data_IF_869973985003
#
_entry.id   IF_869973985003
#
_cell.length_a   1.000
_cell.length_b   1.000
_cell.length_c   1.000
_cell.angle_alpha   90.00
_cell.angle_beta   90.00
_cell.angle_gamma   90.00
#
_symmetry.space_group_name_H-M   'P 1'
#
loop_
_entity.id
_entity.type
_entity.pdbx_description
1 polymer ?
#
# COMPACT_ATOMS: atom_id res chain seq x y z
N UNK A 1 49.29 50.42 23.47
CA UNK A 1 50.29 50.49 24.45
C UNK A 1 50.44 48.80 24.65
N UNK A 2 51.53 48.75 24.35
CA UNK A 2 52.42 47.00 24.36
C UNK A 2 52.40 47.14 25.90
N UNK A 3 52.57 46.13 26.46
CA UNK A 3 53.68 44.61 26.53
C UNK A 3 53.60 43.25 25.65
N UNK A 4 53.73 42.71 25.17
CA UNK A 4 54.84 41.61 25.04
C UNK A 4 55.14 40.78 26.54
N UNK A 5 55.45 39.76 26.28
CA UNK A 5 56.01 38.47 26.53
C UNK A 5 56.22 37.04 26.08
N UNK A 6 57.69 37.03 26.23
CA UNK A 6 58.36 36.06 25.15
C UNK A 6 58.65 34.84 25.92
N UNK A 7 58.64 33.42 25.72
CA UNK A 7 59.65 32.97 26.26
C UNK A 7 59.88 31.33 24.79
N UNK A 8 61.07 31.08 24.71
CA UNK A 8 62.05 30.54 23.62
C UNK A 8 62.08 29.55 24.13
N UNK A 9 62.19 27.88 23.08
CA UNK A 9 63.03 27.12 23.66
C UNK A 9 62.98 26.25 22.04
N UNK A 10 64.57 26.20 21.94
CA UNK A 10 65.64 25.79 21.07
C UNK A 10 64.76 24.59 20.15
N UNK A 11 65.47 24.59 18.94
CA UNK A 11 65.47 23.34 17.45
C UNK A 11 66.81 22.62 17.64
N UNK A 12 66.65 21.59 17.71
CA UNK A 12 68.13 20.63 17.14
C UNK A 12 67.56 19.87 16.30
N UNK A 13 67.82 19.74 15.09
CA UNK A 13 68.21 18.65 13.77
C UNK A 13 69.08 17.78 13.95
N UNK A 14 68.85 16.51 14.06
CA UNK A 14 69.50 15.76 13.42
C UNK A 14 69.04 14.16 13.23
N UNK A 15 68.92 13.42 12.26
CA UNK A 15 68.58 12.30 11.67
C UNK A 15 67.51 11.80 11.43
N UNK A 16 67.68 11.32 9.55
CA UNK A 16 66.72 10.48 9.30
C UNK A 16 67.37 9.12 9.59
N UNK A 17 66.49 7.72 9.58
CA UNK A 17 66.45 6.77 8.98
C UNK A 17 65.18 6.27 8.41
N UNK A 18 65.63 5.71 7.28
CA UNK A 18 65.34 4.03 6.44
C UNK A 18 63.64 4.13 6.41
N UNK A 19 62.96 3.77 5.18
CA UNK A 19 61.76 3.40 4.66
C UNK A 19 61.77 2.13 5.43
N UNK A 20 60.63 1.74 6.01
CA UNK A 20 59.44 1.16 6.75
C UNK A 20 58.73 0.82 5.91
N UNK A 21 58.61 -0.24 4.78
CA UNK A 21 58.17 -1.04 3.67
C UNK A 21 56.34 -0.74 4.10
N UNK A 22 55.48 -0.29 3.31
CA UNK A 22 54.15 -0.35 3.22
C UNK A 22 53.77 -1.84 3.46
N UNK A 23 52.81 -1.54 4.45
CA UNK A 23 51.82 -2.91 3.63
C UNK A 23 50.91 -3.03 3.09
N UNK A 24 51.30 -3.88 2.10
CA UNK A 24 50.40 -3.69 0.75
C UNK A 24 49.03 -4.69 1.07
N UNK A 25 48.08 -3.97 2.13
CA UNK A 25 47.01 -4.61 1.90
C UNK A 25 46.21 -4.06 0.59
N UNK A 26 46.73 -5.10 -0.49
CA UNK A 26 45.43 -5.61 -0.97
C UNK A 26 43.64 -5.44 -0.80
N UNK A 27 43.17 -5.08 -0.54
CA UNK A 27 41.73 -4.75 -0.65
C UNK A 27 41.17 -5.51 -1.68
N UNK A 28 41.31 -6.97 -0.86
CA UNK A 28 40.36 -7.97 -1.88
C UNK A 28 39.11 -7.47 -1.94
N UNK A 29 38.68 -6.26 -2.79
CA UNK A 29 37.51 -6.50 -2.78
C UNK A 29 37.19 -7.95 -3.61
N UNK A 30 36.41 -8.59 -2.94
CA UNK A 30 35.73 -9.70 -2.54
C UNK A 30 34.08 -9.23 -3.84
N UNK A 31 34.02 -9.26 -4.76
CA UNK A 31 33.05 -9.47 -5.61
C UNK A 31 32.30 -10.61 -5.73
N UNK A 32 31.60 -10.71 -4.48
CA UNK A 32 30.26 -11.87 -4.02
C UNK A 32 29.68 -11.29 -5.50
N UNK A 33 29.98 -12.07 -6.55
CA UNK A 33 28.63 -12.54 -7.32
C UNK A 33 28.00 -13.02 -6.36
N UNK A 34 26.79 -12.27 -6.17
CA UNK A 34 25.37 -12.72 -5.20
C UNK A 34 24.70 -13.68 -6.54
N UNK A 35 24.83 -15.22 -6.08
CA UNK A 35 23.74 -15.35 -6.69
C UNK A 35 22.47 -15.22 -7.01
N UNK A 36 22.30 -14.55 -8.30
CA UNK A 36 21.09 -14.42 -8.72
C UNK A 36 19.72 -14.56 -8.14
N UNK A 37 19.18 -14.63 -7.19
CA UNK A 37 18.06 -14.95 -6.21
C UNK A 37 16.97 -15.22 -6.96
N UNK A 38 16.60 -16.40 -7.29
CA UNK A 38 15.23 -16.36 -8.17
C UNK A 38 13.79 -17.26 -7.53
N UNK A 39 12.68 -17.05 -8.10
CA UNK A 39 11.75 -17.66 -7.34
C UNK A 39 11.71 -19.19 -7.84
N UNK A 40 11.36 -20.21 -7.07
CA UNK A 40 11.63 -21.37 -7.54
C UNK A 40 10.80 -22.10 -8.46
N UNK A 41 11.47 -23.07 -9.55
CA UNK A 41 10.63 -23.51 -10.46
C UNK A 41 9.99 -22.00 -11.88
N UNK A 42 10.52 -20.79 -11.65
CA UNK A 42 10.31 -19.55 -12.31
C UNK A 42 11.58 -19.18 -12.92
N UNK A 43 11.81 -17.34 -13.53
CA UNK A 43 12.58 -17.11 -14.26
C UNK A 43 12.23 -15.46 -13.54
N UNK A 44 11.76 -15.68 -12.54
CA UNK A 44 11.63 -14.26 -11.76
C UNK A 44 12.82 -14.26 -10.61
N UNK A 45 13.25 -13.00 -10.73
CA UNK A 45 14.70 -12.72 -10.44
C UNK A 45 13.48 -12.17 -8.90
N UNK A 46 14.57 -12.30 -7.46
CA UNK A 46 14.50 -11.90 -6.51
C UNK A 46 15.15 -11.04 -5.93
N UNK A 47 15.08 -9.60 -5.77
CA UNK A 47 16.45 -8.43 -5.66
C UNK A 47 15.98 -7.89 -4.42
N UNK A 48 16.91 -7.89 -3.52
CA UNK A 48 17.03 -7.39 -2.25
C UNK A 48 17.46 -6.49 -1.69
N UNK A 49 18.29 -5.71 -2.87
CA UNK A 49 19.16 -4.51 -2.43
C UNK A 49 18.45 -3.65 -3.74
N UNK A 50 18.34 -2.28 -3.38
CA UNK A 50 17.85 -1.27 -4.00
C UNK A 50 19.09 -0.89 -5.19
N UNK A 51 20.37 -1.47 -5.21
CA UNK A 51 21.01 -1.56 -6.24
C UNK A 51 21.26 -2.27 -7.49
N UNK A 52 20.81 -3.71 -6.72
CA UNK A 52 20.25 -4.86 -7.58
C UNK A 52 19.15 -4.43 -8.38
N UNK A 53 18.21 -3.69 -8.17
CA UNK A 53 16.84 -3.26 -9.02
C UNK A 53 17.48 -2.24 -10.26
N UNK A 54 18.12 -1.33 -9.29
CA UNK A 54 18.60 0.01 -10.65
C UNK A 54 19.57 -1.06 -11.67
N UNK A 55 20.30 -1.48 -11.18
CA UNK A 55 21.60 -2.77 -12.41
C UNK A 55 20.58 -3.47 -12.89
N UNK A 56 19.19 -4.38 -12.67
CA UNK A 56 18.43 -4.53 -13.58
C UNK A 56 17.75 -3.77 -14.40
N UNK A 57 17.46 -2.63 -13.42
CA UNK A 57 16.43 -1.64 -14.85
C UNK A 57 17.34 -0.97 -15.57
N UNK A 58 18.29 -0.89 -15.56
CA UNK A 58 19.14 -0.09 -16.39
C UNK A 58 19.13 -0.35 -17.72
N UNK A 59 19.27 -1.91 -18.56
CA UNK A 59 19.54 -2.26 -19.88
C UNK A 59 18.39 -2.28 -20.29
N UNK A 60 16.91 -2.57 -18.97
CA UNK A 60 15.18 -2.16 -20.07
C UNK A 60 15.40 -0.73 -20.13
N UNK A 61 15.46 -0.02 -19.86
CA UNK A 61 15.36 1.35 -20.38
C UNK A 61 16.29 1.56 -21.37
N UNK A 62 17.22 1.46 -21.59
CA UNK A 62 18.03 1.90 -22.42
C UNK A 62 17.73 0.93 -24.12
N UNK A 63 16.85 0.23 -23.94
CA UNK A 63 16.28 -0.83 -25.00
C UNK A 63 15.36 -0.61 -24.94
N UNK A 64 14.15 0.42 -24.35
CA UNK A 64 12.87 1.24 -24.30
C UNK A 64 12.00 -0.13 -24.07
N UNK A 65 12.37 -1.18 -23.15
CA UNK A 65 11.46 -1.82 -22.44
C UNK A 65 10.72 -1.40 -21.55
N UNK A 66 9.20 -1.54 -21.39
CA UNK A 66 8.48 -1.15 -20.66
C UNK A 66 8.24 -1.86 -19.27
N UNK A 67 8.26 -0.81 -18.13
CA UNK A 67 8.25 -1.53 -16.84
C UNK A 67 6.98 -1.28 -15.83
N UNK A 68 6.19 -1.92 -15.33
CA UNK A 68 5.00 -1.93 -14.51
C UNK A 68 5.45 -1.81 -13.25
N UNK A 69 5.01 -1.70 -12.32
CA UNK A 69 5.29 -1.70 -10.54
C UNK A 69 4.19 -2.28 -9.98
N UNK A 70 4.00 -3.02 -9.44
CA UNK A 70 2.84 -3.13 -8.67
C UNK A 70 3.38 -3.30 -7.21
N UNK A 71 2.89 -2.30 -6.30
CA UNK A 71 3.42 -2.21 -5.20
C UNK A 71 2.64 -2.86 -3.76
N UNK A 72 3.34 -4.07 -3.21
CA UNK A 72 2.33 -4.41 -1.85
C UNK A 72 3.06 -4.87 -0.86
N UNK A 73 2.56 -5.15 0.25
CA UNK A 73 2.66 -5.48 1.23
C UNK A 73 3.03 -6.96 1.72
N UNK A 74 3.08 -7.65 0.67
CA UNK A 74 2.99 -9.12 0.77
C UNK A 74 1.10 -9.55 1.36
N UNK A 75 1.48 -10.88 1.29
CA UNK A 75 -0.10 -11.40 1.48
C UNK A 75 -0.48 -11.42 0.38
N UNK A 76 -0.64 -11.99 -0.81
CA UNK A 76 -1.26 -11.86 -2.03
C UNK A 76 -2.28 -12.79 -1.89
N UNK A 77 -3.31 -11.97 -2.84
CA UNK A 77 -4.65 -12.49 -2.90
C UNK A 77 -5.20 -12.18 -4.23
N UNK A 78 -6.17 -12.44 -4.87
CA UNK A 78 -6.80 -12.38 -6.11
C UNK A 78 -6.82 -10.77 -6.52
N UNK A 79 -7.04 -9.78 -5.75
CA UNK A 79 -6.99 -8.14 -5.93
C UNK A 79 -5.43 -7.74 -6.34
N UNK A 80 -4.88 -8.45 -5.39
CA UNK A 80 -3.18 -8.37 -6.26
C UNK A 80 -2.71 -8.64 -7.30
N UNK A 81 -3.05 -9.92 -7.95
CA UNK A 81 -2.89 -10.51 -8.99
C UNK A 81 -3.85 -9.79 -9.98
N UNK A 82 -4.83 -9.29 -9.80
CA UNK A 82 -5.51 -8.68 -11.22
C UNK A 82 -4.69 -7.68 -11.43
N UNK A 83 -3.78 -6.76 -10.49
CA UNK A 83 -2.91 -5.90 -11.01
C UNK A 83 -1.89 -6.05 -11.83
N UNK A 84 -1.51 -7.46 -11.14
CA UNK A 84 -0.16 -7.93 -11.93
C UNK A 84 -0.34 -8.43 -13.25
N UNK A 85 -1.82 -8.75 -13.34
CA UNK A 85 -2.38 -9.26 -14.82
C UNK A 85 -2.57 -8.05 -15.67
N UNK A 86 -2.91 -7.00 -15.00
CA UNK A 86 -2.90 -5.40 -15.59
C UNK A 86 -1.78 -4.99 -16.00
N UNK A 87 -0.79 -4.98 -15.27
CA UNK A 87 0.21 -4.82 -15.66
C UNK A 87 1.21 -5.49 -16.38
N UNK A 88 1.04 -6.93 -16.85
CA UNK A 88 1.44 -7.76 -17.70
C UNK A 88 0.89 -7.15 -18.99
N UNK A 89 -0.17 -7.28 -19.04
CA UNK A 89 -1.25 -6.61 -20.28
C UNK A 89 -0.07 -5.43 -21.10
N UNK A 90 -0.17 -4.59 -20.02
CA UNK A 90 0.93 -3.17 -20.62
C UNK A 90 2.39 -2.80 -20.80
N UNK A 91 3.12 -3.98 -20.50
CA UNK A 91 4.41 -3.82 -20.01
C UNK A 91 5.26 -5.40 -20.58
N UNK A 92 6.35 -4.99 -20.86
CA UNK A 92 7.26 -6.21 -21.01
C UNK A 92 7.81 -6.87 -19.93
N UNK A 93 7.92 -5.69 -18.84
CA UNK A 93 8.48 -6.24 -17.20
C UNK A 93 7.56 -5.91 -16.44
N UNK A 94 6.81 -6.80 -15.50
CA UNK A 94 6.74 -6.28 -14.01
C UNK A 94 7.32 -7.04 -12.94
N UNK A 95 7.50 -5.87 -12.11
CA UNK A 95 8.00 -5.70 -10.66
C UNK A 95 6.79 -5.91 -9.94
N UNK A 96 7.00 -7.22 -9.17
CA UNK A 96 5.96 -6.99 -7.95
C UNK A 96 6.89 -6.32 -6.59
N UNK A 97 6.28 -5.56 -5.98
CA UNK A 97 7.19 -5.26 -4.67
C UNK A 97 6.40 -5.86 -3.27
N UNK A 98 7.61 -6.77 -2.38
CA UNK A 98 6.96 -7.19 -1.26
C UNK A 98 7.56 -6.45 0.01
N UNK A 99 6.91 -5.79 0.80
CA UNK A 99 7.65 -4.73 1.36
C UNK A 99 6.68 -4.38 2.86
N UNK A 100 6.58 -5.03 4.03
CA UNK A 100 5.67 -4.05 4.75
C UNK A 100 6.36 -3.19 5.55
N UNK A 101 5.81 -1.77 5.00
CA UNK A 101 6.73 -0.44 5.46
C UNK A 101 5.80 -0.17 6.87
N UNK A 102 6.95 -0.01 8.16
CA UNK A 102 6.46 0.11 9.01
C UNK A 102 6.28 1.96 9.87
N UNK A 103 6.55 2.91 8.51
CA UNK A 103 6.10 4.21 8.39
C UNK A 103 4.49 4.36 8.34
N UNK A 104 3.88 3.47 7.91
CA UNK A 104 2.80 3.22 7.12
C UNK A 104 1.34 3.14 8.49
N UNK A 105 2.18 2.19 9.55
CA UNK A 105 1.78 1.83 10.90
C UNK A 105 1.74 2.76 11.95
N UNK A 106 0.21 3.37 12.62
CA UNK A 106 0.14 3.98 13.58
C UNK A 106 0.87 3.05 14.85
N UNK A 107 0.91 3.42 15.84
CA UNK A 107 1.38 3.33 17.18
C UNK A 107 1.05 1.48 17.83
N UNK A 108 -0.38 1.74 17.75
CA UNK A 108 -1.62 1.10 17.98
C UNK A 108 -2.33 -0.07 16.76
N UNK A 109 -1.73 0.25 15.60
CA UNK A 109 -2.19 -0.57 14.65
C UNK A 109 -1.27 -1.81 14.49
N UNK A 110 -1.75 -2.90 13.39
CA UNK A 110 -1.04 -4.47 13.65
C UNK A 110 0.17 -4.67 12.97
N UNK A 111 1.02 -3.57 12.97
CA UNK A 111 2.49 -4.16 12.34
C UNK A 111 2.98 -5.59 13.05
N UNK A 112 3.02 -5.50 14.20
CA UNK A 112 3.34 -6.64 14.58
C UNK A 112 2.79 -8.29 14.55
N UNK A 113 1.52 -8.62 13.83
CA UNK A 113 0.50 -8.95 13.93
C UNK A 113 0.65 -8.96 11.88
N UNK A 114 1.08 -8.32 11.18
CA UNK A 114 0.42 -8.03 10.03
C UNK A 114 0.97 -9.61 9.21
N UNK A 115 0.52 -10.29 8.16
CA UNK A 115 0.78 -11.59 7.74
C UNK A 115 2.12 -11.65 7.27
N UNK A 116 3.05 -12.46 7.91
CA UNK A 116 4.12 -12.69 6.88
C UNK A 116 4.27 -13.63 6.04
N UNK A 117 4.17 -13.96 4.66
CA UNK A 117 3.42 -15.31 3.81
C UNK A 117 4.78 -15.13 2.91
N UNK A 118 5.88 -15.17 2.66
CA UNK A 118 6.54 -14.99 1.85
C UNK A 118 6.85 -16.48 0.66
N UNK A 119 6.36 -17.91 1.19
CA UNK A 119 6.53 -19.16 0.43
C UNK A 119 5.37 -18.97 -0.51
N UNK A 120 4.35 -18.13 0.14
CA UNK A 120 3.10 -18.46 -0.70
C UNK A 120 3.24 -17.23 -1.57
N UNK A 121 3.58 -16.64 -1.22
CA UNK A 121 3.24 -15.39 -2.06
C UNK A 121 4.24 -15.72 -3.21
N UNK A 122 5.78 -16.32 -3.16
CA UNK A 122 6.65 -16.29 -4.71
C UNK A 122 5.96 -17.61 -4.74
N UNK A 123 5.36 -18.64 -4.48
CA UNK A 123 4.60 -19.24 -5.71
C UNK A 123 3.72 -18.99 -6.38
N UNK A 124 2.50 -18.12 -5.67
CA UNK A 124 1.63 -17.68 -6.26
C UNK A 124 1.85 -17.09 -7.26
N UNK A 125 3.31 -16.07 -7.29
CA UNK A 125 3.25 -15.52 -8.70
C UNK A 125 4.14 -16.13 -9.35
N UNK A 126 4.78 -17.60 -9.04
CA UNK A 126 5.09 -18.55 -9.84
C UNK A 126 4.13 -19.41 -11.22
N UNK A 127 3.16 -19.23 -10.18
CA UNK A 127 1.84 -19.74 -11.01
C UNK A 127 1.71 -19.04 -12.08
N UNK A 128 0.86 -17.37 -11.61
CA UNK A 128 0.64 -16.51 -12.08
C UNK A 128 1.20 -16.40 -13.38
N UNK A 129 2.56 -16.30 -12.93
CA UNK A 129 3.46 -15.88 -14.43
C UNK A 129 3.56 -17.07 -15.67
N UNK A 130 3.21 -18.30 -14.95
CA UNK A 130 3.19 -19.31 -16.03
C UNK A 130 1.89 -19.38 -16.83
N UNK A 131 0.48 -18.64 -16.12
CA UNK A 131 -0.40 -18.32 -16.75
C UNK A 131 -0.12 -17.26 -17.84
N UNK A 132 0.66 -16.09 -17.58
CA UNK A 132 0.89 -15.18 -18.50
C UNK A 132 1.71 -15.73 -19.65
N UNK A 133 2.36 -17.11 -19.94
CA UNK A 133 3.12 -17.55 -20.88
C UNK A 133 2.26 -18.15 -21.67
N UNK A 134 0.91 -18.37 -20.88
CA UNK A 134 -0.04 -19.38 -22.03
C UNK A 134 -1.37 -18.53 -22.67
N UNK A 135 -1.39 -17.15 -21.76
CA UNK A 135 -1.92 -16.23 -22.32
C UNK A 135 -1.77 -15.28 -23.88
N UNK A 136 -0.98 -15.41 -24.65
CA UNK A 136 -0.97 -14.73 -25.37
C UNK A 136 -1.44 -13.48 -25.81
N UNK A 137 -2.28 -12.78 -24.84
CA UNK A 137 -2.81 -11.24 -24.76
C UNK A 137 -1.65 -10.61 -23.96
N UNK A 138 -0.91 -11.11 -23.25
CA UNK A 138 0.28 -10.58 -22.51
C UNK A 138 0.96 -9.89 -23.20
N UNK A 139 1.88 -8.58 -23.01
CA UNK A 139 2.71 -8.31 -23.51
C UNK A 139 3.79 -8.59 -23.11
N UNK A 140 4.25 -8.83 -21.30
CA UNK A 140 4.94 -9.29 -21.05
C UNK A 140 4.95 -10.23 -19.65
N UNK A 141 5.98 -10.29 -18.35
CA UNK A 141 5.80 -11.26 -17.38
C UNK A 141 6.30 -10.43 -16.38
N UNK A 142 5.88 -11.38 -15.70
CA UNK A 142 6.82 -10.77 -13.82
C UNK A 142 8.38 -11.38 -14.05
N UNK A 143 8.70 -10.58 -13.99
CA UNK A 143 10.49 -10.20 -13.83
C UNK A 143 11.81 -10.18 -12.67
N UNK A 144 10.86 -9.23 -11.97
CA UNK A 144 10.79 -9.23 -10.59
C UNK A 144 10.39 -9.25 -9.37
N UNK A 145 10.70 -9.88 -8.20
CA UNK A 145 10.16 -9.36 -6.75
C UNK A 145 11.22 -8.20 -6.05
N UNK A 146 10.94 -7.19 -5.99
CA UNK A 146 11.42 -6.36 -4.97
C UNK A 146 11.60 -6.61 -3.61
N UNK A 147 11.90 -7.45 -2.62
CA UNK A 147 11.80 -7.58 -1.22
C UNK A 147 13.17 -6.91 -0.14
N UNK A 148 12.83 -5.51 0.16
CA UNK A 148 14.22 -5.63 0.94
C UNK A 148 13.58 -5.35 2.29
N UNK A 149 15.06 -5.22 2.96
CA UNK A 149 14.93 -5.23 4.16
C UNK A 149 14.43 -3.64 4.33
N UNK A 150 13.60 -3.13 5.99
CA UNK A 150 13.57 -2.14 6.47
C UNK A 150 15.15 -1.66 6.30
N UNK A 151 16.38 -1.92 6.92
CA UNK A 151 17.53 -0.93 7.23
C UNK A 151 17.60 -0.66 5.33
N UNK A 152 17.45 -1.34 4.39
CA UNK A 152 18.05 -1.09 3.29
C UNK A 152 16.80 0.06 2.49
N UNK A 153 15.66 -0.25 2.95
CA UNK A 153 14.58 0.79 2.55
C UNK A 153 15.18 1.78 3.38
N UNK A 154 15.56 2.03 4.26
CA UNK A 154 15.57 3.60 5.33
C UNK A 154 17.25 3.03 6.36
N UNK A 155 17.74 3.59 5.11
CA UNK A 155 19.27 3.80 5.78
C UNK A 155 19.84 4.63 7.21
N UNK A 156 18.48 5.60 6.97
CA UNK A 156 19.09 6.45 8.21
C UNK A 156 18.01 5.93 9.21
N UNK A 157 17.13 5.06 9.20
CA UNK A 157 16.26 4.61 9.85
C UNK A 157 14.67 5.44 9.34
N UNK A 158 13.41 5.06 9.70
CA UNK A 158 12.09 5.47 9.40
C UNK A 158 12.00 6.55 9.99
N UNK A 159 10.95 7.59 9.59
CA UNK A 159 10.21 8.62 10.46
C UNK A 159 9.79 7.57 11.46
N UNK A 160 9.42 8.19 12.56
CA UNK A 160 8.53 6.96 13.58
C UNK A 160 7.10 7.21 13.38
N UNK A 161 6.69 6.36 14.36
CA UNK A 161 5.13 6.39 13.73
C UNK A 161 4.36 7.78 14.53
N UNK A 162 5.22 8.54 15.18
CA UNK A 162 4.69 9.68 15.61
C UNK A 162 4.43 10.86 14.66
N UNK A 163 3.16 11.40 15.17
CA UNK A 163 2.95 12.63 14.01
C UNK A 163 4.22 13.84 13.91
N UNK A 164 5.03 14.10 14.95
CA UNK A 164 5.89 15.37 15.18
C UNK A 164 7.41 14.69 15.16
N UNK A 165 7.52 13.32 14.13
CA UNK A 165 8.10 12.18 13.93
C UNK A 165 9.34 13.35 13.04
N UNK A 166 10.96 12.97 13.22
CA UNK A 166 11.76 13.55 12.87
C UNK A 166 12.40 12.55 11.77
N UNK A 167 12.91 13.07 10.89
CA UNK A 167 12.77 12.27 9.33
C UNK A 167 12.89 12.89 8.07
N UNK A 168 13.23 12.24 6.56
CA UNK A 168 12.44 12.13 5.45
C UNK A 168 11.50 11.98 5.63
N UNK A 169 10.73 12.51 5.05
CA UNK A 169 9.04 11.74 4.53
C UNK A 169 8.51 12.88 3.27
N UNK A 170 7.23 12.45 3.24
CA UNK A 170 6.37 13.04 1.48
C UNK A 170 5.56 12.97 2.00
N UNK A 171 4.49 14.41 2.41
CA UNK A 171 3.37 14.47 2.54
C UNK A 171 2.06 15.39 1.71
N UNK A 172 1.48 14.61 1.28
CA UNK A 172 0.40 15.28 0.31
C UNK A 172 -0.96 15.67 0.94
N UNK A 173 -0.85 17.46 1.15
CA UNK A 173 -1.92 17.69 1.12
C UNK A 173 -2.31 18.99 0.65
N UNK A 174 -4.13 18.98 0.45
CA UNK A 174 -4.81 18.72 1.89
C UNK A 174 -5.62 17.00 2.15
N UNK A 175 -5.12 16.62 0.94
CA UNK A 175 -6.10 15.39 0.55
C UNK A 175 -5.70 14.29 1.39
N UNK A 176 -4.86 14.12 1.86
CA UNK A 176 -3.97 13.04 3.04
C UNK A 176 -4.74 13.71 4.20
N UNK A 177 -5.56 14.85 4.96
CA UNK A 177 -5.78 15.42 6.44
C UNK A 177 -7.52 14.49 6.59
N UNK A 178 -7.70 14.35 5.43
CA UNK A 178 -9.42 14.13 5.94
C UNK A 178 -9.79 12.41 5.71
N UNK A 179 -10.71 11.82 5.82
CA UNK A 179 -11.72 10.88 5.52
C UNK A 179 -10.37 9.79 6.43
N UNK A 180 -9.88 8.74 5.69
CA UNK A 180 -8.88 7.71 6.28
C UNK A 180 -8.03 8.75 6.96
N UNK A 181 -7.01 9.43 6.41
CA UNK A 181 -6.17 10.48 6.70
C UNK A 181 -6.68 10.85 8.29
N UNK A 182 -7.92 11.60 8.44
CA UNK A 182 -8.21 11.79 10.04
C UNK A 182 -8.39 10.83 10.89
N UNK A 183 -8.42 9.59 10.64
CA UNK A 183 -8.73 8.46 11.26
C UNK A 183 -7.04 7.91 11.76
N UNK A 184 -6.22 8.20 10.63
CA UNK A 184 -4.71 7.67 10.96
C UNK A 184 -3.98 8.57 10.38
N UNK A 185 -3.78 9.73 11.16
CA UNK A 185 -2.93 11.00 10.54
C UNK A 185 -1.82 10.82 10.26
N UNK A 186 -0.88 9.38 10.33
CA UNK A 186 0.80 9.49 9.81
C UNK A 186 0.66 8.10 8.67
N UNK A 187 -0.38 7.41 8.40
CA UNK A 187 -0.72 6.76 7.49
C UNK A 187 -0.31 6.88 5.99
N UNK A 188 -0.77 8.31 5.55
CA UNK A 188 -0.49 8.46 3.90
C UNK A 188 0.92 9.30 4.30
N UNK A 189 1.22 9.66 4.93
CA UNK A 189 2.58 9.69 5.10
C UNK A 189 3.70 9.03 5.00
N UNK A 190 3.24 7.99 5.31
CA UNK A 190 3.92 6.49 5.30
C UNK A 190 3.75 5.68 3.88
N UNK A 191 2.85 5.75 3.20
CA UNK A 191 2.37 5.61 2.06
C UNK A 191 3.15 5.76 0.86
N UNK A 192 2.76 7.84 0.95
CA UNK A 192 3.47 8.37 0.02
C UNK A 192 5.11 8.88 0.17
N UNK A 193 5.78 8.48 1.03
CA UNK A 193 6.93 8.53 1.48
C UNK A 193 7.73 7.15 0.89
N UNK A 194 7.30 5.71 1.26
CA UNK A 194 7.65 4.71 0.42
C UNK A 194 7.07 4.23 -1.17
N UNK A 195 6.01 4.84 -1.35
CA UNK A 195 6.03 4.74 -2.99
C UNK A 195 7.06 6.16 -3.54
N UNK A 196 7.59 7.06 -3.07
CA UNK A 196 8.50 7.96 -3.95
C UNK A 196 9.91 7.24 -3.60
N UNK A 197 9.87 6.72 -2.82
CA UNK A 197 11.38 5.70 -2.37
C UNK A 197 11.00 4.68 -3.71
N UNK A 198 9.88 3.74 -3.78
CA UNK A 198 9.67 2.62 -4.78
C UNK A 198 9.42 3.13 -6.44
N UNK A 199 9.23 4.31 -6.71
CA UNK A 199 9.23 4.96 -7.80
C UNK A 199 10.88 5.14 -8.05
N UNK A 200 11.64 6.08 -7.09
CA UNK A 200 12.80 6.30 -7.21
C UNK A 200 13.82 5.68 -7.47
N UNK A 201 13.53 3.76 -6.87
CA UNK A 201 14.29 2.66 -7.03
C UNK A 201 14.24 2.12 -8.35
N UNK A 202 12.55 2.10 -8.75
CA UNK A 202 12.33 1.18 -9.91
C UNK A 202 12.35 1.71 -11.28
N UNK A 203 11.94 3.23 -11.11
CA UNK A 203 11.78 4.00 -12.05
C UNK A 203 10.77 3.79 -13.04
N UNK A 204 9.35 3.15 -12.68
CA UNK A 204 8.63 2.65 -13.36
C UNK A 204 8.13 3.35 -14.50
N UNK A 205 7.43 2.67 -15.79
CA UNK A 205 6.45 3.33 -16.62
C UNK A 205 5.92 3.80 -15.86
N UNK A 206 4.59 2.24 -15.52
CA UNK A 206 3.38 2.80 -14.96
C UNK A 206 3.22 2.13 -13.42
N UNK A 207 2.79 2.78 -12.66
CA UNK A 207 2.49 1.79 -11.50
C UNK A 207 0.92 1.53 -11.27
N UNK A 208 0.91 0.52 -10.71
CA UNK A 208 -1.09 -0.10 -10.54
C UNK A 208 -0.91 0.07 -9.00
N UNK A 209 -2.36 0.76 -8.74
CA UNK A 209 -2.90 0.47 -7.45
C UNK A 209 -4.40 -0.42 -7.84
N UNK A 210 -5.07 -0.86 -6.71
CA UNK A 210 -5.95 -1.31 -6.89
C UNK A 210 -7.26 -0.23 -6.10
N UNK A 211 -8.17 0.27 -6.71
CA UNK A 211 -9.37 1.51 -6.16
C UNK A 211 -9.86 1.05 -5.33
N UNK A 212 -9.90 -0.19 -4.50
CA UNK A 212 -10.56 -0.58 -2.80
C UNK A 212 -10.11 0.51 -2.14
N UNK A 213 -8.35 0.88 -2.04
CA UNK A 213 -7.88 2.16 -1.18
C UNK A 213 -7.93 3.23 -1.88
N UNK A 214 -9.39 4.09 -1.81
CA UNK A 214 -9.44 5.14 -2.88
C UNK A 214 -8.69 6.42 -2.87
N UNK A 215 -9.08 6.49 -1.40
CA UNK A 215 -7.94 7.93 -0.81
C UNK A 215 -6.33 7.27 -1.09
N UNK A 216 -5.50 6.88 -1.14
CA UNK A 216 -4.58 6.20 -1.40
C UNK A 216 -4.14 6.64 -3.10
N UNK A 217 -5.07 6.14 -3.55
CA UNK A 217 -5.31 6.25 -4.95
C UNK A 217 -5.19 7.81 -5.83
N UNK A 218 -5.73 8.81 -5.39
CA UNK A 218 -5.88 10.22 -5.31
C UNK A 218 -4.90 10.91 -4.53
N UNK A 219 -4.21 10.00 -3.52
CA UNK A 219 -3.05 10.73 -3.25
C UNK A 219 -1.32 10.07 -3.77
N UNK A 220 -1.37 9.18 -4.27
CA UNK A 220 -0.39 8.73 -5.39
C UNK A 220 -0.72 9.51 -6.38
N UNK A 221 -1.80 9.81 -7.38
CA UNK A 221 -2.06 10.58 -8.48
C UNK A 221 -1.77 11.76 -8.39
N UNK A 222 -2.13 12.63 -7.38
CA UNK A 222 -1.64 13.77 -6.89
C UNK A 222 0.00 13.94 -6.81
N UNK A 223 -0.06 12.98 -5.80
CA UNK A 223 2.03 12.93 -5.95
C UNK A 223 2.79 12.69 -7.10
N UNK A 224 2.48 11.80 -7.93
CA UNK A 224 2.75 11.92 -9.20
C UNK A 224 2.69 13.08 -10.27
N UNK A 225 1.74 13.84 -10.30
CA UNK A 225 1.36 15.33 -11.37
C UNK A 225 2.28 16.33 -10.35
N UNK A 226 2.08 16.82 -8.83
CA UNK A 226 2.76 17.72 -8.15
C UNK A 226 4.28 17.28 -8.29
N UNK A 227 4.98 16.43 -7.83
CA UNK A 227 6.58 16.08 -8.14
C UNK A 227 6.84 15.92 -9.44
N UNK A 228 5.90 16.01 -10.56
CA UNK A 228 5.98 16.12 -12.19
C UNK A 228 7.19 14.75 -12.09
N UNK A 229 6.52 13.41 -11.63
CA UNK A 229 7.55 11.87 -11.59
C UNK A 229 7.29 11.24 -13.30
N UNK A 230 7.84 10.75 -13.45
CA UNK A 230 7.36 10.37 -15.15
C UNK A 230 7.01 8.98 -15.11
N UNK A 231 5.78 9.16 -14.50
CA UNK A 231 5.10 7.33 -14.18
C UNK A 231 4.05 7.47 -14.63
N UNK A 232 3.17 6.60 -15.13
CA UNK A 232 2.02 6.50 -15.55
C UNK A 232 1.25 5.89 -14.29
N UNK A 233 -0.04 6.31 -13.28
CA UNK A 233 -0.51 5.99 -12.39
C UNK A 233 -1.61 5.16 -12.50
N UNK A 234 -2.14 3.67 -12.86
CA UNK A 234 -3.17 2.73 -13.61
C UNK A 234 -3.73 2.51 -12.34
N UNK A 235 -4.82 2.64 -12.10
CA UNK A 235 -6.15 2.51 -11.24
C UNK A 235 -7.00 1.41 -11.60
N UNK A 236 -6.62 0.34 -10.93
CA UNK A 236 -7.37 -1.21 -11.35
C UNK A 236 -8.69 -1.51 -10.52
N UNK A 237 -10.04 -1.83 -10.62
CA UNK A 237 -11.52 -1.59 -10.16
C UNK A 237 -11.38 -2.47 -8.85
N UNK A 238 -12.09 -2.20 -7.92
CA UNK A 238 -12.29 -3.35 -6.92
C UNK A 238 -12.39 -4.67 -6.99
N UNK A 239 -11.57 -5.91 -6.67
CA UNK A 239 -12.01 -7.05 -7.19
C UNK A 239 -12.43 -7.48 -5.69
N UNK A 240 -13.61 -8.19 -6.22
CA UNK A 240 -15.12 -8.51 -5.09
C UNK A 240 -15.24 -10.05 -5.04
N UNK A 241 -15.65 -10.80 -3.86
CA UNK A 241 -16.54 -11.74 -3.72
C UNK A 241 -17.59 -11.51 -4.33
N UNK A 242 -18.45 -13.08 -4.22
CA UNK A 242 -19.62 -13.20 -5.25
C UNK A 242 -21.25 -12.52 -4.47
N UNK A 243 -20.64 -12.27 -3.27
CA UNK A 243 -21.83 -11.13 -2.68
C UNK A 243 -21.02 -10.06 -2.62
N UNK A 244 -20.54 -9.46 -3.21
CA UNK A 244 -19.83 -8.17 -3.26
C UNK A 244 -18.83 -7.64 -2.13
N UNK A 245 -18.41 -8.20 -1.24
CA UNK A 245 -17.67 -8.21 0.01
C UNK A 245 -16.10 -7.88 -1.16
N UNK A 246 -15.72 -6.88 -0.75
CA UNK A 246 -13.93 -6.26 -1.25
C UNK A 246 -12.91 -7.08 -0.63
N UNK A 247 -12.26 -7.75 -1.81
CA UNK A 247 -11.75 -8.62 -1.07
C UNK A 247 -9.86 -7.68 -0.24
N UNK A 248 -9.59 -8.36 0.59
CA UNK A 248 -8.85 -7.44 2.34
C UNK A 248 -7.75 -8.83 2.50
N UNK A 249 -7.03 -8.78 1.94
CA UNK A 249 -6.08 -9.54 3.25
C UNK A 249 -6.32 -9.27 4.54
N UNK A 250 -6.54 -8.42 5.35
CA UNK A 250 -7.75 -8.49 6.71
C UNK A 250 -9.05 -9.15 6.51
N UNK A 251 -9.62 -10.12 5.62
CA UNK A 251 -10.67 -10.83 5.64
C UNK A 251 -11.01 -11.86 6.36
N UNK A 252 -9.21 -12.67 6.31
CA UNK A 252 -9.07 -13.83 7.37
C UNK A 252 -9.61 -13.44 8.61
N UNK A 253 -9.44 -12.82 9.71
CA UNK A 253 -9.60 -12.17 10.61
C UNK A 253 -11.11 -12.19 10.94
N UNK A 254 -11.95 -12.37 9.92
CA UNK A 254 -13.66 -12.35 10.76
C UNK A 254 -14.14 -13.46 11.10
N UNK A 255 -13.66 -14.75 10.61
CA UNK A 255 -14.34 -15.75 10.19
C UNK A 255 -15.89 -16.02 9.60
N UNK A 256 -16.62 -17.38 9.59
CA UNK A 256 -17.58 -17.14 8.91
C UNK A 256 -18.74 -16.45 9.11
N UNK A 257 -19.15 -16.04 10.83
CA UNK A 257 -20.30 -15.30 11.31
C UNK A 257 -20.10 -14.13 10.90
N UNK A 258 -18.96 -13.11 11.27
CA UNK A 258 -18.73 -11.99 11.08
C UNK A 258 -18.53 -11.43 9.42
N UNK A 259 -18.00 -12.57 9.34
CA UNK A 259 -18.38 -12.33 7.38
C UNK A 259 -19.07 -12.06 6.78
N UNK A 260 -20.20 -12.66 7.13
CA UNK A 260 -21.67 -12.61 6.31
C UNK A 260 -22.85 -11.40 6.86
N UNK A 261 -21.62 -10.62 7.95
CA UNK A 261 -22.79 -9.54 7.90
C UNK A 261 -21.64 -8.15 7.60
N UNK A 262 -20.23 -8.69 7.30
CA UNK A 262 -19.38 -7.88 7.11
C UNK A 262 -19.68 -7.22 5.39
N UNK A 263 -20.47 -7.67 4.60
CA UNK A 263 -21.34 -7.24 3.51
C UNK A 263 -21.83 -6.04 4.05
N UNK A 264 -22.42 -5.83 4.79
CA UNK A 264 -23.05 -4.70 4.93
C UNK A 264 -22.82 -2.97 4.94
N UNK A 265 -21.31 -2.98 4.56
CA UNK A 265 -20.83 -2.05 3.97
C UNK A 265 -21.02 -1.66 2.41
N UNK A 266 -21.04 -3.06 1.77
CA UNK A 266 -20.82 -2.86 0.27
C UNK A 266 -22.32 -2.73 -0.01
N UNK A 267 -23.41 -3.35 0.51
CA UNK A 267 -24.62 -3.21 0.72
C UNK A 267 -25.06 -1.75 0.98
N UNK A 268 -24.65 -0.79 2.14
CA UNK A 268 -24.64 0.10 1.86
C UNK A 268 -24.41 1.62 0.84
N UNK A 269 -22.86 0.94 0.50
CA UNK A 269 -22.11 1.82 -0.41
C UNK A 269 -23.38 1.50 -2.35
N UNK A 270 -24.13 0.80 -1.90
CA UNK A 270 -24.60 0.28 -3.26
C UNK A 270 -26.27 1.12 -3.19
N UNK A 271 -26.29 1.07 -1.84
CA UNK A 271 -28.06 1.74 -2.02
C UNK A 271 -27.90 3.27 -1.95
N UNK A 272 -26.84 3.90 -1.41
CA UNK A 272 -26.57 5.00 -2.01
C UNK A 272 -26.37 5.59 -3.20
N UNK A 273 -25.53 4.75 -3.95
CA UNK A 273 -25.33 4.50 -5.85
C UNK A 273 -26.11 4.48 -6.39
N UNK A 274 -27.56 3.35 -6.17
CA UNK A 274 -28.45 3.67 -6.63
C UNK A 274 -29.55 4.75 -6.67
N UNK A 275 -29.01 5.32 -5.17
CA UNK A 275 -30.20 7.02 -4.84
C UNK A 275 -29.68 8.08 -6.26
N UNK A 276 -28.20 7.82 -6.20
CA UNK A 276 -27.21 8.76 -7.28
C UNK A 276 -28.12 8.41 -8.47
N UNK A 277 -27.65 6.78 -9.24
CA UNK A 277 -28.48 6.78 -10.37
C UNK A 277 -29.90 7.17 -10.89
N UNK A 278 -30.50 7.36 -9.51
CA UNK A 278 -31.68 7.90 -9.82
C UNK A 278 -32.24 9.12 -9.92
N UNK A 279 -30.99 9.82 -9.82
CA UNK A 279 -31.40 11.29 -10.08
C UNK A 279 -30.97 12.25 -9.06
N UNK A 280 -30.85 11.66 -7.86
CA UNK A 280 -30.71 12.81 -6.75
C UNK A 280 -29.45 12.98 -6.12
N UNK A 281 -29.04 14.12 -6.04
CA UNK A 281 -27.56 14.90 -6.30
C UNK A 281 -27.56 14.75 -4.27
N UNK A 282 -28.57 15.29 -3.67
CA UNK A 282 -28.45 16.05 -2.03
C UNK A 282 -27.58 14.65 -1.27
N UNK A 283 -26.45 14.94 -0.39
CA UNK A 283 -25.65 14.43 0.11
C UNK A 283 -26.88 13.59 1.17
N UNK A 284 -27.61 14.32 1.99
CA UNK A 284 -28.85 13.58 2.56
C UNK A 284 -29.72 12.71 2.09
N UNK A 285 -30.04 12.77 1.12
CA UNK A 285 -30.79 11.70 0.05
C UNK A 285 -29.55 10.20 0.18
N UNK A 286 -28.96 10.65 -0.61
CA UNK A 286 -27.48 9.72 -1.30
C UNK A 286 -27.23 8.73 0.31
N UNK A 287 -26.65 9.76 1.32
CA UNK A 287 -25.65 9.12 2.49
C UNK A 287 -26.63 8.48 3.37
N UNK A 288 -28.47 9.48 3.37
CA UNK A 288 -29.72 8.53 3.99
C UNK A 288 -29.81 6.77 3.81
N UNK A 289 -29.92 6.42 2.18
CA UNK A 289 -29.71 5.73 1.79
C UNK A 289 -28.91 4.77 2.53
N UNK A 290 -27.50 4.92 2.58
CA UNK A 290 -26.63 3.85 3.23
C UNK A 290 -26.74 3.67 4.49
N UNK A 291 -26.52 4.67 5.50
CA UNK A 291 -27.14 5.36 7.10
C UNK A 291 -28.16 4.02 7.23
N UNK A 292 -29.88 3.88 6.63
CA UNK A 292 -30.49 3.14 7.03
C UNK A 292 -30.54 1.69 6.33
N UNK A 293 -29.34 1.47 5.33
CA UNK A 293 -28.57 -0.36 5.73
C UNK A 293 -27.87 -0.24 7.13
N UNK A 294 -27.12 0.58 7.14
CA UNK A 294 -26.05 -0.03 8.30
C UNK A 294 -26.89 0.05 9.47
N UNK A 295 -27.96 1.24 9.64
CA UNK A 295 -28.88 1.06 10.78
C UNK A 295 -29.51 -0.18 10.93
N UNK A 296 -30.34 -0.96 9.96
CA UNK A 296 -31.37 -2.19 9.76
C UNK A 296 -30.28 -2.75 10.15
N UNK A 297 -29.34 -3.33 9.78
CA UNK A 297 -28.47 -4.94 9.81
C UNK A 297 -27.99 -4.53 11.73
N UNK A 298 -27.61 -2.94 12.38
CA UNK A 298 -27.44 -3.52 13.58
C UNK A 298 -28.68 -3.69 14.48
N UNK A 299 -29.89 -2.68 14.07
CA UNK A 299 -31.19 -3.10 14.82
C UNK A 299 -31.02 -4.83 14.73
N UNK A 300 -30.95 -5.39 13.65
CA UNK A 300 -31.49 -6.98 13.11
C UNK A 300 -30.19 -7.86 14.12
N UNK A 301 -29.13 -7.65 14.19
CA UNK A 301 -27.77 -8.13 15.18
C UNK A 301 -28.40 -7.92 16.22
N UNK A 302 -28.82 -6.67 17.06
CA UNK A 302 -29.33 -6.67 18.03
C UNK A 302 -30.55 -7.96 19.08
N UNK A 303 -31.58 -8.02 17.95
CA UNK A 303 -32.58 -8.76 18.26
C UNK A 303 -32.06 -10.28 18.11
N UNK A 304 -30.68 -10.52 18.26
CA UNK A 304 -29.96 -11.62 17.69
C UNK A 304 -28.96 -11.85 19.49
N UNK A 305 -29.47 -13.80 20.16
CA UNK A 305 -28.70 -13.66 21.74
C UNK A 305 -27.10 -13.62 21.06
N UNK A 306 -26.37 -13.20 22.11
CA UNK A 306 -24.75 -12.77 22.36
C UNK A 306 -23.78 -13.98 21.17
N UNK A 307 -24.64 -15.11 21.29
CA UNK A 307 -23.81 -16.49 20.65
C UNK A 307 -23.97 -16.22 18.85
N UNK A 308 -25.01 -15.63 18.59
CA UNK A 308 -25.17 -15.53 17.41
C UNK A 308 -25.06 -13.99 16.54
N UNK A 309 -24.74 -12.93 17.31
CA UNK A 309 -25.13 -11.39 17.58
C UNK A 309 -23.13 -11.69 16.82
N UNK A 310 -23.31 -10.42 15.69
CA UNK A 310 -22.31 -9.69 15.18
C UNK A 310 -22.66 -7.94 16.14
N UNK A 311 -21.57 -7.57 16.24
CA UNK A 311 -21.57 -5.83 16.78
C UNK A 311 -20.48 -5.61 15.86
N UNK A 312 -21.11 -4.58 15.14
CA UNK A 312 -19.84 -3.27 14.66
C UNK A 312 -20.44 -1.86 14.64
N UNK A 313 -19.07 -1.18 14.69
CA UNK A 313 -18.97 0.42 14.51
C UNK A 313 -19.01 1.06 12.96
N UNK A 314 -19.93 1.94 12.84
CA UNK A 314 -19.99 2.73 11.49
C UNK A 314 -18.28 4.32 12.14
N UNK A 315 -17.51 3.65 11.38
CA UNK A 315 -16.57 5.13 11.63
C UNK A 315 -16.94 6.21 10.71
N UNK A 316 -16.93 5.96 9.27
CA UNK A 316 -17.30 6.71 8.62
C UNK A 316 -18.00 5.95 7.07
N UNK A 317 -19.19 6.99 6.86
CA UNK A 317 -19.88 6.98 5.21
C UNK A 317 -19.93 8.25 4.34
N UNK A 318 -18.96 8.20 3.51
CA UNK A 318 -18.53 9.71 3.32
C UNK A 318 -19.21 10.14 1.86
N UNK A 319 -19.65 11.06 0.94
CA UNK A 319 -19.62 11.61 -0.07
C UNK A 319 -18.86 12.91 -0.27
N UNK A 320 -17.97 12.53 -1.48
CA UNK A 320 -16.72 13.40 -1.58
C UNK A 320 -16.33 13.64 -2.87
N UNK A 321 -16.00 14.83 -2.98
CA UNK A 321 -15.16 15.26 -4.46
C UNK A 321 -14.19 14.61 -4.75
N UNK A 322 -14.29 13.93 -6.36
CA UNK A 322 -12.94 13.06 -6.11
C UNK A 322 -11.90 13.56 -7.13
N UNK A 323 -11.65 14.37 -6.61
CA UNK A 323 -9.80 15.25 -6.81
C UNK A 323 -9.60 15.74 -5.33
N UNK A 324 -10.81 16.35 -4.37
CA UNK A 324 -10.23 17.07 -3.34
C UNK A 324 -10.25 15.79 -2.24
N UNK A 325 -11.52 15.07 -2.20
CA UNK A 325 -11.78 14.28 -1.14
C UNK A 325 -12.40 15.08 -0.35
N UNK A 326 -13.07 16.25 0.08
CA UNK A 326 -13.54 17.02 0.57
C UNK A 326 -15.61 16.42 0.49
N UNK A 327 -15.77 16.45 1.24
CA UNK A 327 -17.03 16.00 1.68
C UNK A 327 -17.98 17.25 0.67
N UNK A 328 -18.58 16.59 0.10
CA UNK A 328 -19.61 17.85 -0.66
C UNK A 328 -21.45 17.51 -0.21
N UNK A 329 -22.21 18.62 -0.25
CA UNK A 329 -23.65 18.27 0.44
C UNK A 329 -24.33 18.81 -0.57
N UNK A 330 -23.73 18.44 -2.36
CA UNK A 330 -24.60 18.36 -2.86
C UNK A 330 -23.68 17.95 -4.34
N UNK A 331 -23.47 16.76 -4.86
CA UNK A 331 -22.90 16.03 -6.07
C UNK A 331 -22.78 17.08 -7.40
N UNK A 332 -21.58 17.80 -8.05
CA UNK A 332 -21.63 18.15 -9.23
C UNK A 332 -21.81 17.09 -9.90
N UNK A 333 -22.84 17.13 -11.19
CA UNK A 333 -23.25 16.17 -11.68
C UNK A 333 -22.58 15.74 -12.96
N UNK A 334 -21.78 16.83 -13.08
CA UNK A 334 -20.16 16.78 -14.36
C UNK A 334 -19.33 15.92 -13.79
N UNK A 335 -19.08 16.06 -12.79
CA UNK A 335 -17.70 15.36 -12.14
C UNK A 335 -17.99 14.05 -11.75
N UNK A 336 -19.35 13.76 -11.19
CA UNK A 336 -19.90 12.64 -10.21
C UNK A 336 -18.65 12.79 -8.80
N UNK A 337 -18.78 11.75 -8.13
CA UNK A 337 -18.44 11.82 -6.48
C UNK A 337 -17.38 10.69 -6.02
N UNK A 338 -17.08 10.42 -4.86
CA UNK A 338 -16.64 9.67 -4.14
C UNK A 338 -17.42 8.94 -3.44
N UNK A 339 -18.23 7.65 -3.01
CA UNK A 339 -18.63 7.32 -1.92
C UNK A 339 -17.28 5.98 -0.96
N UNK A 340 -17.48 6.80 0.14
CA UNK A 340 -16.48 5.62 0.85
C UNK A 340 -16.80 5.67 1.97
N UNK A 341 -16.58 4.37 2.58
CA UNK A 341 -16.75 4.11 4.27
C UNK A 341 -16.04 3.03 4.90
N UNK A 342 -15.94 3.10 6.11
CA UNK A 342 -15.19 2.41 7.06
C UNK A 342 -15.89 1.78 8.23
N UNK A 343 -15.99 0.53 8.32
CA UNK A 343 -16.29 -0.04 9.44
C UNK A 343 -15.36 -1.02 10.31
N UNK A 344 -15.93 -0.85 11.92
CA UNK A 344 -15.18 -1.70 12.60
C UNK A 344 -16.23 -2.73 13.07
N UNK A 345 -15.55 -4.17 12.70
CA UNK A 345 -16.04 -5.24 13.28
C UNK A 345 -15.49 -5.47 14.43
N UNK A 346 -15.96 -5.69 15.38
CA UNK A 346 -15.83 -6.25 16.42
C UNK A 346 -15.47 -7.21 16.91
N UNK A 347 -14.46 -8.30 17.76
CA UNK A 347 -14.26 -9.39 18.06
C UNK A 347 -15.73 -10.05 18.58
N UNK A 348 -16.78 -11.24 18.15
CA UNK A 348 -17.23 -12.46 18.59
C UNK A 348 -17.45 -12.10 20.12
N UNK A 349 -18.98 -11.49 20.51
CA UNK A 349 -18.91 -10.94 22.14
C UNK A 349 -18.99 -12.95 22.43
N UNK A 350 -19.80 -13.61 22.11
CA UNK A 350 -19.62 -14.97 22.66
C UNK A 350 -19.57 -15.97 21.57
N UNK A 351 -18.56 -17.00 21.63
CA UNK A 351 -18.25 -18.00 20.93
C UNK A 351 -18.81 -19.01 20.91
N UNK A 352 -19.78 -19.71 20.07
CA UNK A 352 -20.13 -21.13 19.87
C UNK A 352 -19.06 -22.08 19.98
N UNK A 353 -18.94 -23.25 20.60
CA UNK A 353 -18.06 -24.66 20.95
C UNK A 353 -17.51 -24.69 19.69
N UNK A 354 -16.48 -24.93 19.42
CA UNK A 354 -15.61 -24.87 17.76
C UNK A 354 -16.17 -24.00 17.12
N UNK A 355 -16.48 -22.90 17.28
CA UNK A 355 -16.54 -21.54 15.53
C UNK A 355 -15.12 -21.16 15.61
N UNK A 356 -15.47 -21.42 14.24
CA UNK A 356 -14.34 -20.26 13.53
C UNK A 356 -14.51 -18.87 13.70
N UNK A 357 -13.59 -18.53 14.50
CA UNK A 357 -13.64 -16.70 14.68
C UNK A 357 -12.92 -16.16 13.92
N UNK A 358 -11.73 -16.94 12.64
CA UNK A 358 -11.04 -16.29 12.06
C UNK A 358 -9.50 -16.21 12.72
N UNK A 359 -8.78 -15.95 11.69
CA UNK A 359 -7.88 -15.75 12.10
C UNK A 359 -6.74 -14.87 13.58
N UNK A 360 -5.83 -15.24 14.53
CA UNK A 360 -5.57 -14.90 15.62
C UNK A 360 -6.53 -14.67 16.53
N UNK A 361 -7.78 -16.07 16.41
CA UNK A 361 -8.80 -15.67 17.70
C UNK A 361 -9.56 -14.44 17.35
N UNK A 362 -9.72 -14.00 15.75
CA UNK A 362 -10.61 -12.88 15.82
C UNK A 362 -10.85 -11.83 16.26
N UNK A 363 -9.63 -10.73 16.04
CA UNK A 363 -9.45 -9.68 16.81
C UNK A 363 -10.55 -8.78 16.20
N UNK A 364 -10.90 -7.25 16.51
CA UNK A 364 -11.42 -6.41 15.97
C UNK A 364 -10.66 -6.38 14.12
N UNK A 365 -11.59 -5.51 13.73
CA UNK A 365 -11.22 -5.69 11.93
C UNK A 365 -12.03 -4.05 11.53
N UNK A 366 -10.80 -3.15 11.19
CA UNK A 366 -11.39 -2.41 10.02
C UNK A 366 -11.35 -2.27 8.50
N UNK A 367 -12.41 -2.49 8.07
CA UNK A 367 -12.96 -2.38 7.08
C UNK A 367 -13.13 -1.11 6.18
N UNK A 368 -12.85 -1.07 4.88
CA UNK A 368 -13.10 -0.21 4.12
C UNK A 368 -13.82 -1.00 2.57
N UNK A 369 -14.35 0.09 2.04
CA UNK A 369 -14.95 0.14 0.88
C UNK A 369 -15.44 1.25 -0.34
N UNK A 370 -15.15 1.59 -1.35
CA UNK A 370 -15.58 2.68 -1.84
C UNK A 370 -16.79 2.37 -3.35
N UNK A 371 -17.24 3.52 -3.73
CA UNK A 371 -17.64 3.56 -4.93
C UNK A 371 -17.36 4.42 -5.71
N UNK A 372 -16.78 4.48 -6.69
CA UNK A 372 -16.99 6.10 -7.90
C UNK A 372 -18.46 6.15 -8.64
N UNK A 373 -18.85 7.38 -8.07
CA UNK A 373 -20.22 8.18 -8.71
C UNK A 373 -19.43 8.82 -10.23
N UNK A 374 -19.84 7.42 -11.15
CA UNK A 374 -19.32 8.40 -12.72
C UNK A 374 -20.21 9.61 -12.80
N UNK A 375 -20.01 10.79 -13.82
CA UNK A 375 -20.89 11.78 -13.87
C UNK A 375 -21.84 11.48 -15.29
N UNK A 376 -22.59 11.60 -14.78
CA UNK A 376 -23.60 11.84 -15.24
C UNK A 376 -23.44 12.50 -16.91
N UNK A 377 -23.93 11.82 -17.67
CA UNK A 377 -23.38 12.95 -19.23
C UNK A 377 -24.70 13.47 -19.31
N UNK A 378 -24.67 14.42 -19.91
CA UNK A 378 -26.08 15.64 -20.04
C UNK A 378 -26.64 15.10 -20.87
#
# INVERSE_FOLDING_TARGET
MLPQASFSRLVSRAGLPRAIGRPNTKTTIRTLRTIAETVPKSSIKILRLVDSVRQWRKPHMANYRSVGLVPTMGALHEGHFSLIRAAARENHHVVVSIYVNPAQFGIKEDLASYPVTWETDVAALAKLDREFADDGANLGRISAVFAPTTTEMYPSGFPGQEIDSKGSFVSITPVAEVLEGASRPTFFRGVATVCMKLFNIVQPDRVYFGQKDVQQTVIIKRMVKDFMMPTEVVICPTTRETDGLALSSRNVYLGPRRRSVAVVLSKALRAAEDVYKNGQLDRSHVLGAANNVAKSMLEAQKELPADQRVTFEVDYISLADPDTLQEVDVVDAAKGAILSGAIKMQPVEQAQSGEDLGHSGGPAVRLIDNIILAPKAE
#
